data_IF_696640651551
#
_entry.id   IF_696640651551
#
_cell.length_a   1.000
_cell.length_b   1.000
_cell.length_c   1.000
_cell.angle_alpha   90.00
_cell.angle_beta   90.00
_cell.angle_gamma   90.00
#
_symmetry.space_group_name_H-M   'P 1'
#
loop_
_entity.id
_entity.type
_entity.pdbx_description
1 polymer ?
#
# COMPACT_ATOMS: atom_id res chain seq x y z
N UNK A 1 9.51 10.86 7.55
CA UNK A 1 10.05 11.55 7.91
C UNK A 1 11.00 11.06 8.26
N UNK A 2 12.03 11.46 8.76
CA UNK A 2 13.86 11.05 9.43
C UNK A 2 13.36 9.84 10.81
N UNK A 3 12.27 9.93 11.33
CA UNK A 3 11.93 9.63 12.66
C UNK A 3 10.90 8.99 12.09
N UNK A 4 10.65 8.21 11.27
CA UNK A 4 9.55 6.92 11.36
C UNK A 4 9.45 6.54 12.84
N UNK A 5 8.35 6.22 13.23
CA UNK A 5 8.32 4.86 14.63
C UNK A 5 7.13 4.21 14.22
N UNK A 6 6.90 2.87 13.37
CA UNK A 6 6.01 2.17 13.41
C UNK A 6 4.73 2.17 14.83
N UNK A 7 3.82 2.85 14.63
CA UNK A 7 2.69 2.11 15.81
C UNK A 7 2.67 0.72 15.72
N UNK A 8 3.04 0.35 17.23
CA UNK A 8 2.54 -1.27 17.33
C UNK A 8 0.94 -1.51 16.49
N UNK A 9 -0.02 -1.98 16.58
CA UNK A 9 -0.71 -2.10 16.08
C UNK A 9 -1.78 -2.78 16.99
N UNK A 10 -3.02 -1.81 17.58
CA UNK A 10 -3.64 -2.18 18.72
C UNK A 10 -5.05 -2.83 18.28
N UNK A 11 -5.49 -2.89 16.58
CA UNK A 11 -6.18 -3.58 16.10
C UNK A 11 -6.46 -5.20 15.33
N UNK A 12 -5.10 -5.94 16.32
CA UNK A 12 -4.72 -7.05 16.14
C UNK A 12 -4.34 -7.69 14.43
N UNK A 13 -3.65 -5.95 14.10
CA UNK A 13 -2.70 -6.49 12.99
C UNK A 13 -1.49 -6.53 13.40
N UNK A 14 -1.12 -7.22 14.44
CA UNK A 14 -0.02 -7.57 15.57
C UNK A 14 0.93 -7.65 14.94
N UNK A 15 1.15 -8.68 13.80
CA UNK A 15 1.57 -9.61 12.83
C UNK A 15 1.35 -9.20 11.57
N UNK A 16 1.76 -7.85 10.96
CA UNK A 16 1.26 -7.89 9.50
C UNK A 16 0.97 -6.25 9.54
N UNK A 17 1.81 -5.30 10.44
CA UNK A 17 1.97 -4.00 10.17
C UNK A 17 2.80 -4.03 9.38
N UNK A 18 2.10 -2.14 8.57
CA UNK A 18 3.45 -1.87 7.32
C UNK A 18 2.50 -0.34 7.49
N UNK A 19 3.50 0.19 6.54
CA UNK A 19 3.47 2.29 6.08
C UNK A 19 3.17 1.83 4.72
N UNK A 20 1.81 2.57 4.37
CA UNK A 20 1.50 2.59 2.82
C UNK A 20 2.24 3.79 2.63
N UNK A 21 2.77 4.28 1.47
CA UNK A 21 3.00 5.14 0.72
C UNK A 21 2.40 5.22 -0.70
N UNK A 22 1.60 6.13 -0.98
CA UNK A 22 1.04 6.83 -2.01
C UNK A 22 1.08 7.85 -2.53
N UNK A 23 1.96 7.99 -3.96
CA UNK A 23 2.23 8.40 -4.71
C UNK A 23 1.31 8.52 -5.56
N UNK A 24 0.90 10.08 -6.40
CA UNK A 24 0.11 10.51 -7.58
C UNK A 24 0.99 11.66 -7.84
N UNK A 25 0.90 11.34 -9.39
CA UNK A 25 1.62 12.20 -9.65
C UNK A 25 1.00 12.32 -11.76
N UNK A 26 0.92 13.67 -11.91
CA UNK A 26 0.38 13.77 -13.58
C UNK A 26 1.13 13.26 -14.39
N UNK A 27 0.52 12.46 -15.60
CA UNK A 27 0.20 11.92 -16.20
C UNK A 27 0.58 12.51 -17.63
N UNK A 28 1.83 12.34 -18.50
CA UNK A 28 2.15 13.06 -20.04
C UNK A 28 0.90 13.47 -20.28
N UNK A 29 0.26 12.44 -20.73
CA UNK A 29 -1.26 12.31 -21.23
C UNK A 29 -2.42 12.83 -21.33
N UNK A 30 -2.61 13.37 -19.97
CA UNK A 30 -3.55 13.35 -18.91
C UNK A 30 -3.81 12.25 -17.89
N UNK A 31 -4.37 11.99 -17.14
CA UNK A 31 -4.59 11.42 -15.93
C UNK A 31 -3.03 11.79 -15.23
N UNK A 32 -3.40 10.37 -14.21
CA UNK A 32 -2.51 10.27 -13.13
C UNK A 32 -1.70 8.85 -13.14
N UNK A 33 -0.43 8.96 -12.97
CA UNK A 33 0.37 7.78 -11.99
C UNK A 33 0.24 7.66 -10.87
N UNK A 34 -0.57 6.08 -10.69
CA UNK A 34 -0.94 6.20 -9.14
C UNK A 34 0.33 4.69 -9.11
N UNK A 35 1.30 4.98 -7.75
CA UNK A 35 1.96 4.36 -7.36
C UNK A 35 1.70 3.95 -5.82
N UNK A 36 1.33 2.97 -4.85
CA UNK A 36 1.29 2.03 -3.86
C UNK A 36 2.74 1.56 -3.17
N UNK A 37 3.13 1.72 -1.75
CA UNK A 37 4.46 1.33 -1.65
C UNK A 37 4.22 0.53 -0.41
N UNK A 38 4.60 -0.37 -0.12
CA UNK A 38 3.96 -0.98 1.14
C UNK A 38 5.08 -1.41 1.91
N UNK A 39 5.35 -0.63 3.04
CA UNK A 39 6.84 -0.74 3.67
C UNK A 39 6.59 -1.60 4.66
N UNK A 40 7.47 -2.88 5.37
CA UNK A 40 7.28 -3.40 6.41
C UNK A 40 8.35 -3.61 7.01
N UNK A 41 7.98 -3.77 8.49
CA UNK A 41 9.86 -3.48 9.16
C UNK A 41 10.70 -4.43 9.01
N UNK A 42 10.01 -5.86 8.03
CA UNK A 42 11.59 -6.79 7.48
C UNK A 42 10.88 -7.59 6.27
N UNK A 43 11.87 -8.54 5.61
CA UNK A 43 11.56 -8.85 4.60
C UNK A 43 10.69 -10.48 5.26
N UNK A 44 10.30 -10.51 6.18
CA UNK A 44 9.75 -12.07 6.26
C UNK A 44 7.98 -11.36 6.01
N UNK A 45 8.00 -10.59 7.23
CA UNK A 45 6.63 -9.67 7.48
C UNK A 45 6.56 -9.74 5.48
N UNK A 46 7.22 -8.98 4.78
CA UNK A 46 6.93 -8.38 3.73
C UNK A 46 6.37 -9.73 2.55
N UNK A 47 7.06 -10.90 2.61
CA UNK A 47 7.22 -11.87 1.91
C UNK A 47 5.51 -12.59 2.59
N UNK A 48 5.56 -12.48 3.61
CA UNK A 48 3.94 -13.10 4.43
C UNK A 48 2.72 -11.91 3.19
N UNK A 49 2.96 -10.91 3.39
CA UNK A 49 1.89 -10.00 3.11
C UNK A 49 2.12 -10.50 1.83
N UNK A 50 2.91 -10.28 0.69
CA UNK A 50 2.90 -10.37 -1.01
C UNK A 50 2.64 -11.75 -1.17
N UNK A 51 2.57 -13.22 -0.26
CA UNK A 51 1.93 -14.20 -0.28
C UNK A 51 0.47 -14.17 -0.38
N UNK A 52 -0.04 -13.70 0.94
CA UNK A 52 -1.65 -13.19 1.24
C UNK A 52 -2.23 -12.55 -0.19
N UNK A 53 -1.51 -12.25 -0.65
CA UNK A 53 -2.47 -11.78 -2.47
C UNK A 53 -2.10 -10.27 -2.31
N UNK A 54 -1.47 -9.23 -1.49
CA UNK A 54 -1.13 -8.00 -1.44
C UNK A 54 -1.52 -7.09 -2.62
N UNK A 55 -0.78 -7.40 -3.88
CA UNK A 55 -0.54 -7.03 -5.29
C UNK A 55 -2.50 -7.02 -6.03
N UNK A 56 -2.73 -8.54 -5.50
CA UNK A 56 -4.16 -8.90 -6.40
C UNK A 56 -5.13 -8.03 -5.55
N UNK A 57 -5.34 -7.83 -4.10
CA UNK A 57 -5.93 -7.55 -3.66
C UNK A 57 -5.96 -6.00 -3.52
N UNK A 58 -4.93 -4.84 -3.75
CA UNK A 58 -4.44 -3.62 -3.61
C UNK A 58 -5.12 -3.18 -5.05
N UNK A 59 -4.49 -3.90 -6.08
CA UNK A 59 -5.02 -4.01 -7.59
C UNK A 59 -6.37 -3.94 -7.75
N UNK A 60 -7.16 -4.53 -6.86
CA UNK A 60 -9.12 -5.02 -6.93
C UNK A 60 -9.76 -3.63 -6.19
N UNK A 61 -8.40 -3.08 -5.29
CA UNK A 61 -9.35 -1.49 -4.38
C UNK A 61 -9.45 -0.70 -5.16
N UNK A 62 -7.74 -0.77 -6.03
CA UNK A 62 -7.60 0.71 -6.93
C UNK A 62 -8.54 0.52 -8.37
N UNK A 63 -8.93 -0.61 -8.79
CA UNK A 63 -9.72 -0.76 -9.88
C UNK A 63 -11.09 -0.38 -9.13
N UNK A 64 -11.77 -0.41 -8.19
CA UNK A 64 -12.96 0.16 -7.38
C UNK A 64 -13.27 1.65 -7.22
N UNK A 65 -11.72 2.24 -7.08
CA UNK A 65 -11.45 3.67 -7.15
C UNK A 65 -11.76 4.31 -8.40
N UNK A 66 -11.25 3.70 -9.93
CA UNK A 66 -11.09 4.06 -10.86
C UNK A 66 -12.07 3.96 -11.76
N UNK A 67 -13.76 3.26 -10.94
CA UNK A 67 -14.85 3.28 -11.68
C UNK A 67 -15.54 4.05 -10.99
N UNK A 68 -15.14 4.48 -9.49
CA UNK A 68 -15.66 5.96 -8.97
C UNK A 68 -15.50 7.01 -9.87
N UNK A 69 -14.56 7.29 -10.45
CA UNK A 69 -13.63 8.43 -10.74
C UNK A 69 -14.30 8.84 -12.14
N UNK A 70 -15.61 8.58 -12.62
CA UNK A 70 -16.10 8.97 -13.98
C UNK A 70 -16.87 10.21 -13.66
#
# INVERSE_FOLDING_TARGET
>A
GEDYRPATPSNGADNMAFTARIEIEPAAGGGTVYRAIAMHPDEATCSRHDEMGFHHGWGAALDQLVALMS
#
